data_IF_346835975382
#
_entry.id   IF_346835975382
#
_cell.length_a   1.000
_cell.length_b   1.000
_cell.length_c   1.000
_cell.angle_alpha   90.00
_cell.angle_beta   90.00
_cell.angle_gamma   90.00
#
_symmetry.space_group_name_H-M   'P 1'
#
loop_
_entity.id
_entity.type
_entity.pdbx_description
1 polymer ?
#
# COMPACT_ATOMS: atom_id res chain seq x y z
N UNK A 1 -17.22 2.55 -1.59
CA UNK A 1 -15.91 2.24 -0.93
C UNK A 1 -16.29 3.97 0.18
N UNK A 2 -15.84 4.04 1.45
CA UNK A 2 -15.61 5.08 2.25
C UNK A 2 -14.62 5.57 2.14
N UNK A 3 -14.65 6.98 1.72
CA UNK A 3 -13.63 8.29 1.63
C UNK A 3 -13.58 8.87 3.31
N UNK A 4 -12.35 8.48 3.68
CA UNK A 4 -12.12 8.92 5.12
C UNK A 4 -11.45 10.74 5.09
N UNK A 5 -11.53 11.05 5.94
CA UNK A 5 -11.12 12.87 5.37
C UNK A 5 -10.55 13.16 7.09
N UNK A 6 -9.08 13.25 7.36
CA UNK A 6 -8.15 13.42 8.06
C UNK A 6 -7.53 15.08 8.12
N UNK A 7 -7.14 15.73 8.89
CA UNK A 7 -6.00 16.03 9.30
C UNK A 7 -4.92 15.94 9.61
N UNK A 8 -4.32 16.49 8.51
CA UNK A 8 -2.46 15.45 9.18
C UNK A 8 -1.46 16.58 8.32
N UNK A 9 -0.88 17.54 10.01
CA UNK A 9 -0.10 18.17 9.48
C UNK A 9 -0.39 19.57 8.91
N UNK A 10 -1.94 20.11 9.55
CA UNK A 10 -2.61 20.93 8.91
C UNK A 10 -2.91 20.87 7.28
N UNK A 11 -3.01 19.57 6.71
CA UNK A 11 -3.73 19.83 5.45
C UNK A 11 -4.92 18.84 5.70
N UNK A 12 -5.85 18.89 4.70
CA UNK A 12 -6.89 17.41 4.51
C UNK A 12 -6.47 16.43 3.75
N UNK A 13 -6.33 15.37 4.02
CA UNK A 13 -5.84 13.75 3.93
C UNK A 13 -6.84 13.38 3.45
N UNK A 14 -7.74 13.39 2.44
CA UNK A 14 -8.84 12.47 2.04
C UNK A 14 -8.24 10.49 1.34
N UNK A 15 -8.74 10.04 1.74
CA UNK A 15 -8.45 8.10 1.36
C UNK A 15 -9.07 7.58 1.53
N UNK A 16 -9.52 5.85 1.07
CA UNK A 16 -9.58 4.90 0.87
C UNK A 16 -9.28 3.41 1.67
N UNK A 17 -9.20 2.82 2.66
CA UNK A 17 -8.40 2.18 4.20
C UNK A 17 -8.70 1.05 2.70
N UNK A 18 -7.47 0.02 2.35
CA UNK A 18 -7.67 -1.15 2.11
C UNK A 18 -7.15 -1.78 3.02
N UNK A 19 -6.33 -1.65 3.93
CA UNK A 19 -6.04 -2.33 5.05
C UNK A 19 -5.98 -1.31 6.25
N UNK A 20 -5.02 -1.37 7.77
CA UNK A 20 -5.32 -0.44 8.47
C UNK A 20 -3.48 0.68 7.94
N UNK A 21 -2.90 -0.14 7.35
CA UNK A 21 -1.41 1.01 6.64
C UNK A 21 -1.69 0.80 5.09
N UNK A 22 -2.61 0.29 4.33
CA UNK A 22 -2.67 0.56 2.98
C UNK A 22 -3.68 1.63 2.19
N UNK A 23 -3.57 2.38 1.98
CA UNK A 23 -4.93 2.98 1.46
C UNK A 23 -4.62 3.29 0.04
N UNK A 24 -6.28 4.46 -0.32
CA UNK A 24 -5.85 4.81 -1.87
C UNK A 24 -6.23 6.29 -1.63
N UNK A 25 -5.43 7.25 -2.01
CA UNK A 25 -6.13 9.21 -2.06
C UNK A 25 -5.76 9.40 -3.73
N UNK A 26 -7.25 10.08 -3.77
CA UNK A 26 -7.26 10.42 -5.42
C UNK A 26 -5.88 11.70 -5.34
N UNK A 27 -5.81 12.32 -4.13
CA UNK A 27 -4.73 13.35 -4.14
C UNK A 27 -3.16 12.57 -4.43
N UNK A 28 -3.16 11.66 -4.23
CA UNK A 28 -1.38 10.99 -4.44
C UNK A 28 -1.20 10.08 -4.97
N UNK A 29 -0.20 9.95 -5.80
CA UNK A 29 0.29 8.98 -6.22
C UNK A 29 -0.83 8.63 -7.81
N UNK A 30 -1.59 9.38 -8.44
CA UNK A 30 -2.81 8.96 -9.11
C UNK A 30 -3.61 8.07 -8.56
N UNK A 31 -3.73 7.99 -6.99
CA UNK A 31 -5.14 7.34 -6.23
C UNK A 31 -4.41 5.27 -6.67
N UNK A 32 -2.94 5.29 -6.94
CA UNK A 32 -2.40 3.86 -6.56
C UNK A 32 -2.42 3.57 -4.99
N UNK A 33 -2.18 2.51 -4.77
CA UNK A 33 -2.28 2.10 -3.38
C UNK A 33 -0.75 2.82 -2.61
N UNK A 34 -0.62 2.84 -1.77
CA UNK A 34 -0.01 4.15 -0.68
C UNK A 34 0.51 3.38 0.64
N UNK A 35 1.43 3.32 1.05
CA UNK A 35 1.61 3.17 2.48
C UNK A 35 0.87 5.16 3.17
N UNK A 36 -0.30 4.08 4.44
CA UNK A 36 -0.86 5.19 4.85
C UNK A 36 0.15 6.39 5.05
N UNK A 37 -0.19 7.85 5.01
CA UNK A 37 0.52 8.59 5.46
C UNK A 37 1.66 9.18 4.88
N UNK A 38 1.73 8.61 3.42
CA UNK A 38 3.00 8.81 2.61
C UNK A 38 3.09 8.60 1.22
N UNK A 39 3.66 9.15 0.76
CA UNK A 39 3.71 8.83 -1.11
C UNK A 39 4.18 7.79 -1.49
N UNK A 40 4.42 6.71 -0.70
CA UNK A 40 4.98 5.61 -1.12
C UNK A 40 4.37 4.69 -1.53
N UNK A 41 4.32 3.95 -2.93
CA UNK A 41 3.90 2.90 -3.42
C UNK A 41 4.06 1.56 -3.31
N UNK A 42 3.00 1.11 -2.72
CA UNK A 42 3.54 -0.37 -2.60
C UNK A 42 3.95 -1.31 -3.67
N UNK A 43 3.61 -1.01 -4.73
CA UNK A 43 4.00 -1.44 -5.88
C UNK A 43 5.26 -1.22 -5.74
N UNK A 44 6.32 -0.18 -6.01
CA UNK A 44 7.81 -0.16 -5.61
C UNK A 44 8.37 -1.04 -4.39
N UNK A 45 7.66 -1.08 -3.65
CA UNK A 45 8.07 -1.58 -2.41
C UNK A 45 8.03 -3.71 -2.61
N UNK A 46 7.13 -3.74 -2.92
CA UNK A 46 6.62 -5.44 -3.39
C UNK A 46 7.54 -5.54 -4.89
N UNK A 47 7.60 -5.14 -5.64
CA UNK A 47 8.60 -5.25 -6.99
C UNK A 47 10.58 -5.27 -6.02
N UNK A 48 10.48 -4.39 -5.11
CA UNK A 48 11.63 -4.82 -4.57
C UNK A 48 12.07 -6.36 -3.90
N UNK A 49 10.54 -6.81 -3.04
CA UNK A 49 10.78 -8.05 -2.76
C UNK A 49 10.74 -9.30 -3.46
N UNK A 50 10.29 -9.16 -4.74
CA UNK A 50 9.86 -9.85 -6.59
C UNK A 50 11.56 -9.83 -6.64
N UNK A 51 12.57 -8.57 -6.52
CA UNK A 51 14.06 -9.04 -6.60
C UNK A 51 14.75 -9.62 -5.69
N UNK A 52 14.64 -10.13 -4.73
CA UNK A 52 15.12 -10.86 -3.68
C UNK A 52 15.33 -9.67 -2.65
N UNK A 53 15.19 -8.52 -2.43
CA UNK A 53 15.41 -7.56 -1.32
C UNK A 53 14.77 -8.22 -0.06
N UNK A 54 15.36 -8.48 1.05
CA UNK A 54 14.81 -8.61 2.54
C UNK A 54 13.94 -7.67 2.59
N UNK A 55 12.81 -8.23 3.30
CA UNK A 55 11.87 -7.05 4.28
C UNK A 55 13.01 -6.03 5.12
N UNK A 56 13.84 -6.22 5.64
CA UNK A 56 14.52 -5.65 6.75
C UNK A 56 15.22 -4.30 5.68
N UNK A 57 15.41 -5.06 4.53
CA UNK A 57 16.46 -3.92 3.90
C UNK A 57 15.59 -2.43 3.25
N UNK A 58 14.49 -3.43 2.68
CA UNK A 58 13.00 -2.40 2.13
C UNK A 58 12.73 -1.74 3.47
N UNK A 59 12.52 -2.04 4.27
CA UNK A 59 11.86 -1.06 5.57
C UNK A 59 13.37 -0.13 5.57
N UNK A 60 14.47 0.04 5.83
CA UNK A 60 15.65 0.36 6.29
C UNK A 60 15.56 1.23 4.86
N UNK A 61 15.64 0.74 3.87
CA UNK A 61 15.55 1.73 2.56
C UNK A 61 14.72 3.06 2.58
N UNK A 62 13.47 2.72 2.99
CA UNK A 62 12.24 4.04 3.07
C UNK A 62 12.86 4.80 4.24
N UNK A 63 13.44 4.21 5.26
CA UNK A 63 14.16 5.36 6.50
C UNK A 63 13.43 5.05 7.55
N UNK A 64 12.83 4.33 7.85
CA UNK A 64 11.62 4.06 8.93
C UNK A 64 10.42 4.43 8.41
N UNK A 65 10.36 4.91 7.28
CA UNK A 65 8.71 5.67 6.74
C UNK A 65 7.63 4.39 6.80
N UNK A 66 8.06 3.18 6.62
CA UNK A 66 6.45 2.01 7.08
C UNK A 66 7.37 1.06 7.89
N UNK A 67 6.91 0.66 8.14
CA UNK A 67 6.75 -0.90 9.03
C UNK A 67 7.02 -2.54 8.52
N UNK A 68 7.67 -3.31 9.18
CA UNK A 68 7.83 -4.50 8.73
C UNK A 68 5.92 -4.80 8.65
N UNK A 69 5.27 -4.56 9.71
CA UNK A 69 3.86 -4.88 9.38
C UNK A 69 2.90 -4.32 8.69
N UNK A 70 3.58 -2.56 7.69
CA UNK A 70 2.95 -2.03 6.59
C UNK A 70 3.44 -2.96 5.50
N UNK A 71 4.48 -3.26 5.18
CA UNK A 71 4.95 -3.69 4.52
C UNK A 71 3.69 -5.61 3.79
N UNK A 72 4.43 -6.01 5.11
CA UNK A 72 3.38 -7.56 5.27
C UNK A 72 1.87 -7.41 4.67
N UNK A 73 1.02 -6.17 5.31
CA UNK A 73 0.07 -5.85 4.79
C UNK A 73 -0.15 -5.51 3.06
N UNK A 74 1.17 -4.70 2.79
CA UNK A 74 1.17 -4.50 1.28
C UNK A 74 1.24 -5.93 0.68
N UNK A 75 1.72 -7.34 1.01
CA UNK A 75 1.57 -8.31 0.19
C UNK A 75 0.56 -8.85 0.48
N UNK A 76 -0.46 -8.83 1.73
CA UNK A 76 -1.54 -9.71 1.64
C UNK A 76 -2.89 -8.85 0.90
N UNK A 77 -2.83 -7.47 1.27
CA UNK A 77 -3.67 -6.85 0.11
C UNK A 77 -3.62 -6.90 -1.40
N UNK A 78 -2.23 -6.75 -1.92
CA UNK A 78 -1.36 -7.25 -3.24
C UNK A 78 -2.36 -8.49 -3.54
N UNK A 79 -2.14 -9.50 -2.87
CA UNK A 79 -2.73 -11.25 -3.17
C UNK A 79 -4.42 -11.31 -2.80
N UNK A 80 -4.72 -10.55 -1.88
CA UNK A 80 -6.21 -10.90 -2.63
C UNK A 80 -6.63 -10.45 -3.56
N UNK A 81 -6.35 -9.07 -4.12
CA UNK A 81 -7.16 -8.22 -4.95
C UNK A 81 -6.33 -9.05 -5.86
N UNK A 82 -5.40 -9.86 -6.30
CA UNK A 82 -5.16 -10.60 -7.23
C UNK A 82 -6.10 -11.52 -7.53
N UNK A 83 -6.65 -12.64 -6.48
CA UNK A 83 -7.37 -13.51 -6.36
C UNK A 83 -9.15 -13.34 -7.00
N UNK A 84 -9.17 -11.83 -5.68
CA UNK A 84 -10.38 -11.56 -6.33
C UNK A 84 -10.86 -11.16 -7.69
N UNK A 85 -9.45 -11.22 -9.14
CA UNK A 85 -9.70 -10.30 -10.10
C UNK A 85 -9.48 -11.62 -10.72
N UNK A 86 -8.88 -12.55 -10.85
CA UNK A 86 -8.80 -13.44 -11.34
C UNK A 86 -10.30 -14.21 -12.18
N UNK A 87 -10.15 -14.41 -13.51
CA UNK A 87 -11.49 -15.14 -14.27
C UNK A 87 -11.15 -16.10 -13.66
N UNK A 88 -12.78 -16.63 -13.80
CA UNK A 88 -12.91 -18.38 -13.27
C UNK A 88 -12.43 -19.42 -14.36
N UNK A 89 -11.56 -19.92 -14.31
CA UNK A 89 -11.10 -21.17 -15.56
C UNK A 89 -11.99 -22.29 -15.75
N UNK A 90 -13.46 -22.56 -14.91
CA UNK A 90 -14.15 -23.38 -15.04
C UNK A 90 -14.76 -23.70 -16.45
N UNK A 91 -14.36 -24.79 -16.77
CA UNK A 91 -14.91 -25.32 -17.86
C UNK A 91 -16.23 -26.25 -17.97
#
# INVERSE_FOLDING_TARGET
MNMIREQVNGELYIYTALSDHIVRSPDVCGGRPTFKYTRIEIAGALDRLAHGESMESIVDGYGGRITREALLQAIDVAARHLLANLPDLAA
#
